data_IF_361239808649
#
_entry.id   IF_361239808649
#
_cell.length_a   1.000
_cell.length_b   1.000
_cell.length_c   1.000
_cell.angle_alpha   90.00
_cell.angle_beta   90.00
_cell.angle_gamma   90.00
#
_symmetry.space_group_name_H-M   'P 1'
#
loop_
_entity.id
_entity.type
_entity.pdbx_description
1 polymer ?
#
# COMPACT_ATOMS: atom_id res chain seq x y z
N UNK A 1 1.22 -2.25 -8.80
CA UNK A 1 1.43 -2.02 -7.24
C UNK A 1 1.05 -1.26 -6.56
N UNK A 2 0.75 -0.87 -5.48
CA UNK A 2 0.00 -0.21 -4.58
C UNK A 2 -0.18 1.31 -5.34
N UNK A 3 1.26 2.30 -5.08
CA UNK A 3 1.21 3.74 -5.91
C UNK A 3 0.74 3.71 -6.81
N UNK A 4 0.73 2.87 -8.28
CA UNK A 4 0.13 3.32 -9.40
C UNK A 4 -1.43 2.46 -9.19
N UNK A 5 -1.99 2.35 -8.40
CA UNK A 5 -3.23 1.75 -7.74
C UNK A 5 -3.87 2.98 -7.43
N UNK A 6 -3.38 3.26 -6.51
CA UNK A 6 -3.75 4.27 -5.41
C UNK A 6 -3.57 5.83 -6.08
N UNK A 7 -2.80 6.53 -7.59
CA UNK A 7 -2.76 7.35 -7.82
C UNK A 7 -3.88 7.37 -9.20
N UNK A 8 -4.43 6.54 -9.76
CA UNK A 8 -6.00 6.21 -10.38
C UNK A 8 -6.71 6.74 -9.62
N UNK A 9 -7.20 6.99 -7.85
CA UNK A 9 -7.95 7.06 -7.25
C UNK A 9 -8.34 8.47 -6.36
N UNK A 10 -6.98 9.02 -6.41
CA UNK A 10 -7.17 10.33 -5.82
C UNK A 10 -7.03 11.43 -6.54
N UNK A 11 -7.56 12.96 -6.58
CA UNK A 11 -7.83 13.87 -7.18
C UNK A 11 -6.29 14.25 -7.63
N UNK A 12 -5.74 15.18 -8.40
CA UNK A 12 -5.14 15.76 -8.83
C UNK A 12 -4.72 16.81 -7.88
N UNK A 13 -3.21 17.33 -7.45
CA UNK A 13 -3.13 17.74 -6.31
C UNK A 13 -2.77 17.35 -5.39
N UNK A 14 -3.15 16.15 -5.10
CA UNK A 14 -2.96 15.19 -3.98
C UNK A 14 -1.84 14.23 -3.76
N UNK A 15 -1.05 13.86 -3.25
CA UNK A 15 -0.68 12.57 -2.78
C UNK A 15 -0.49 11.36 -2.28
N UNK A 16 -0.71 10.29 -2.05
CA UNK A 16 -0.79 9.17 -1.43
C UNK A 16 0.90 8.76 -0.88
N UNK A 17 1.02 8.73 1.16
CA UNK A 17 2.25 8.35 1.21
C UNK A 17 1.77 6.48 1.63
N UNK A 18 2.35 5.77 1.54
CA UNK A 18 2.61 5.02 1.70
C UNK A 18 3.62 4.44 2.62
N UNK A 19 3.32 3.44 3.83
CA UNK A 19 4.46 3.03 4.60
C UNK A 19 4.12 1.53 4.66
N UNK A 20 5.00 0.68 3.97
CA UNK A 20 5.39 -0.25 3.90
C UNK A 20 6.15 -1.01 4.83
N UNK A 21 6.25 -0.94 5.77
CA UNK A 21 6.66 -1.12 6.89
C UNK A 21 5.18 -1.24 8.29
N UNK A 22 4.03 -0.51 8.10
CA UNK A 22 3.15 -0.42 8.64
C UNK A 22 1.75 -1.91 8.80
N UNK A 23 2.51 -3.24 7.78
CA UNK A 23 1.81 -4.32 7.79
C UNK A 23 2.70 -5.69 7.34
N UNK A 24 2.40 -6.62 8.16
CA UNK A 24 3.20 -7.70 7.90
C UNK A 24 3.27 -8.26 6.51
N UNK A 25 4.71 -8.27 5.76
CA UNK A 25 5.06 -8.99 4.24
C UNK A 25 4.64 -10.18 4.07
N UNK A 26 3.80 -10.75 3.75
CA UNK A 26 3.83 -12.53 3.16
C UNK A 26 4.82 -13.14 3.11
N UNK A 27 4.91 -13.80 3.47
CA UNK A 27 6.24 -15.05 3.04
C UNK A 27 6.60 -15.27 1.53
N UNK A 28 5.78 -15.33 0.72
CA UNK A 28 5.12 -15.10 -0.47
C UNK A 28 6.08 -14.17 -1.46
N UNK A 29 5.94 -13.21 -0.55
CA UNK A 29 6.65 -12.25 -1.63
C UNK A 29 8.01 -11.98 -1.76
N UNK A 30 8.57 -12.01 -0.25
CA UNK A 30 9.71 -11.96 0.56
C UNK A 30 10.73 -13.24 -0.41
N UNK A 31 9.98 -14.26 -0.38
CA UNK A 31 10.71 -15.51 -1.65
C UNK A 31 11.08 -15.15 -3.07
N UNK A 32 9.50 -14.62 -3.36
CA UNK A 32 9.94 -13.72 -5.15
C UNK A 32 11.09 -13.37 -4.87
N UNK A 33 10.90 -12.00 -4.48
CA UNK A 33 12.02 -10.99 -4.26
C UNK A 33 13.39 -11.84 -4.50
N UNK A 34 13.97 -12.52 -3.22
CA UNK A 34 15.06 -13.27 -3.42
C UNK A 34 15.06 -14.46 -4.37
N UNK A 35 14.34 -15.18 -4.64
CA UNK A 35 14.76 -15.57 -5.99
C UNK A 35 14.83 -15.17 -7.37
N UNK A 36 14.17 -14.03 -7.35
CA UNK A 36 14.39 -12.79 -8.45
C UNK A 36 15.11 -12.16 -8.43
N UNK A 37 15.90 -12.25 -7.26
CA UNK A 37 17.12 -11.19 -7.11
C UNK A 37 16.56 -9.37 -7.05
N UNK A 38 14.79 -9.34 -7.24
CA UNK A 38 13.95 -8.07 -7.13
C UNK A 38 14.82 -7.09 -6.73
N UNK A 39 15.24 -5.89 -6.98
CA UNK A 39 15.16 -4.43 -6.00
C UNK A 39 13.92 -4.14 -5.46
N UNK A 40 14.04 -3.09 -3.93
CA UNK A 40 12.71 -3.16 -2.95
C UNK A 40 12.08 -2.35 -4.00
N UNK A 41 12.08 -1.18 -4.41
CA UNK A 41 11.43 -0.86 -5.79
C UNK A 41 10.84 -1.37 -6.78
N UNK A 42 11.25 -2.12 -7.68
CA UNK A 42 10.67 -3.02 -8.45
C UNK A 42 9.60 -4.09 -7.59
N UNK A 43 10.07 -4.22 -6.85
CA UNK A 43 8.80 -4.81 -5.69
C UNK A 43 7.63 -4.04 -5.37
N UNK A 44 7.85 -3.13 -5.02
CA UNK A 44 6.36 -1.81 -4.66
C UNK A 44 5.82 -1.72 -5.83
N UNK A 45 6.15 -1.39 -7.01
CA UNK A 45 5.61 -1.31 -8.38
C UNK A 45 4.63 -1.86 -9.02
N UNK A 46 5.66 -3.77 -9.06
CA UNK A 46 4.85 -4.45 -9.69
C UNK A 46 3.85 -5.46 -9.03
N UNK A 47 4.28 -5.79 -7.38
CA UNK A 47 3.59 -6.61 -6.58
C UNK A 47 2.03 -5.84 -5.70
N UNK A 48 1.58 -6.29 -5.27
CA UNK A 48 0.54 -5.62 -3.84
C UNK A 48 0.98 -5.75 -2.41
N UNK A 49 2.32 -6.69 -2.57
CA UNK A 49 2.79 -6.67 -1.13
C UNK A 49 2.03 -7.86 -0.37
N UNK A 50 0.71 -7.87 -0.54
CA UNK A 50 -0.45 -8.54 0.38
C UNK A 50 -1.51 -7.49 0.77
N UNK A 51 -1.62 -6.52 -0.07
CA UNK A 51 -2.14 -5.95 0.40
C UNK A 51 -3.55 -5.78 -1.17
N UNK A 52 -4.48 -6.49 -1.12
CA UNK A 52 -5.74 -6.82 -2.42
C UNK A 52 -6.63 -5.76 -2.17
N UNK A 53 -7.03 -4.60 -1.24
CA UNK A 53 -7.38 -4.34 -1.19
C UNK A 53 -7.01 -2.90 -0.16
N UNK A 54 -7.63 -1.39 -0.94
CA UNK A 54 -7.31 -0.09 -0.03
C UNK A 54 -8.35 0.62 -0.39
N UNK A 55 -8.92 1.44 0.66
CA UNK A 55 -9.75 2.45 0.90
C UNK A 55 -9.31 3.69 1.64
N UNK A 56 -9.76 5.08 0.90
CA UNK A 56 -9.65 6.08 1.57
C UNK A 56 -10.31 6.57 2.03
N UNK A 57 -10.41 6.47 3.24
CA UNK A 57 -11.07 7.06 4.38
C UNK A 57 -11.04 8.61 5.46
N UNK A 58 -11.46 9.21 5.62
CA UNK A 58 -11.33 10.32 6.56
C UNK A 58 -10.64 9.54 8.07
N UNK A 59 -10.21 10.33 8.62
CA UNK A 59 -9.43 9.98 9.65
C UNK A 59 -10.24 9.22 10.84
N UNK A 60 -11.51 9.89 11.16
CA UNK A 60 -11.95 9.07 11.87
C UNK A 60 -12.86 8.06 11.77
N UNK A 61 -12.73 7.72 10.60
CA UNK A 61 -13.33 6.31 10.59
C UNK A 61 -12.92 5.22 11.09
N UNK A 62 -13.73 4.34 12.05
CA UNK A 62 -13.13 3.10 12.09
C UNK A 62 -13.91 2.13 11.87
N UNK A 63 -12.58 0.91 11.41
CA UNK A 63 -12.96 -0.38 10.29
C UNK A 63 -13.22 -1.39 11.48
N UNK A 64 -14.38 -2.03 10.92
CA UNK A 64 -15.01 -3.24 11.98
C UNK A 64 -13.61 -4.03 12.42
N UNK A 65 -13.39 -4.43 13.38
CA UNK A 65 -12.23 -5.77 14.10
C UNK A 65 -12.52 -7.13 13.62
N UNK A 66 -13.88 -7.68 12.42
CA UNK A 66 -13.97 -8.87 12.16
C UNK A 66 -13.22 -8.72 10.90
N UNK A 67 -12.85 -7.41 10.05
CA UNK A 67 -11.75 -7.10 8.83
C UNK A 67 -10.52 -6.77 9.38
N UNK A 68 -9.28 -7.75 8.81
CA UNK A 68 -8.16 -7.62 8.80
C UNK A 68 -7.86 -6.22 7.90
N UNK A 69 -7.21 -5.37 8.75
CA UNK A 69 -6.83 -3.97 8.04
C UNK A 69 -5.97 -3.70 8.75
N UNK A 70 -5.08 -3.08 7.83
CA UNK A 70 -3.77 -2.03 8.42
C UNK A 70 -4.18 -0.69 7.78
N UNK A 71 -3.69 0.49 8.64
CA UNK A 71 -3.37 1.86 8.09
C UNK A 71 -2.26 1.87 7.40
N UNK A 72 -2.00 2.25 6.52
CA UNK A 72 -1.04 2.13 5.67
C UNK A 72 -0.32 2.94 5.33
N UNK A 73 -1.11 4.49 5.47
CA UNK A 73 -0.65 5.54 4.99
C UNK A 73 -1.58 6.68 4.80
N UNK A 74 -1.11 7.61 4.34
CA UNK A 74 -2.17 8.89 4.52
C UNK A 74 -1.97 9.57 2.94
N UNK A 75 -3.09 10.37 2.25
CA UNK A 75 -2.80 11.41 1.23
C UNK A 75 -3.23 12.64 1.66
N UNK A 76 -2.11 13.63 1.08
CA UNK A 76 -1.60 14.70 1.43
C UNK A 76 -1.65 15.55 0.32
N UNK A 77 -1.88 17.13 0.85
CA UNK A 77 -1.82 17.98 -0.88
C UNK A 77 -0.37 18.19 -1.28
N UNK A 78 -0.32 18.49 -2.81
CA UNK A 78 1.23 18.72 -3.04
C UNK A 78 0.82 19.86 -2.99
N UNK A 79 2.64 20.20 -2.12
CA UNK A 79 3.07 21.34 -1.95
C UNK A 79 3.31 22.27 -3.37
#
# INVERSE_FOLDING_TARGET
>A
GIPGNISRCIPKGLKANVNYDSWPLPELFSKIQLAGEIPPEDMKTTFNCGIGFCIIVTPDVIIDSSIESWEIGDVQAID
#
